data_IF_333420522552
#
_entry.id   IF_333420522552
#
_cell.length_a   1.000
_cell.length_b   1.000
_cell.length_c   1.000
_cell.angle_alpha   90.00
_cell.angle_beta   90.00
_cell.angle_gamma   90.00
#
_symmetry.space_group_name_H-M   'P 1'
#
loop_
_entity.id
_entity.type
_entity.pdbx_description
1 polymer ?
#
# COMPACT_ATOMS: atom_id res chain seq x y z
N UNK A 1 6.02 5.13 9.53
CA UNK A 1 6.30 5.53 7.84
C UNK A 1 5.13 6.05 7.26
N UNK A 2 4.44 5.01 7.06
CA UNK A 2 2.66 5.43 6.36
C UNK A 2 1.73 6.19 6.83
N UNK A 3 2.21 6.17 8.58
CA UNK A 3 0.90 6.63 9.17
C UNK A 3 0.58 8.32 9.45
N UNK A 4 1.50 9.07 8.36
CA UNK A 4 1.26 10.31 7.61
C UNK A 4 0.62 10.63 6.61
N UNK A 5 -0.28 9.48 5.85
CA UNK A 5 -0.94 9.86 4.68
C UNK A 5 0.33 9.54 3.40
N UNK A 6 1.38 8.73 3.75
CA UNK A 6 2.54 9.07 2.77
C UNK A 6 1.99 7.30 1.71
N UNK A 7 2.38 7.77 0.17
CA UNK A 7 2.17 6.66 -0.78
C UNK A 7 2.97 5.43 -0.42
N UNK A 8 2.66 4.73 -1.16
CA UNK A 8 3.90 3.11 -0.88
C UNK A 8 4.41 3.27 -1.85
N UNK A 9 5.91 3.44 -1.76
CA UNK A 9 6.76 2.84 -2.30
C UNK A 9 7.06 1.56 -2.98
N UNK A 10 7.61 1.90 -4.19
CA UNK A 10 7.91 0.23 -4.23
C UNK A 10 8.69 -0.83 -3.42
N UNK A 11 10.34 -0.04 -3.14
CA UNK A 11 11.38 -0.40 -2.35
C UNK A 11 10.80 -1.13 -1.05
N UNK A 12 9.95 -0.66 -0.29
CA UNK A 12 9.33 -0.95 0.98
C UNK A 12 8.52 -2.08 0.57
N UNK A 13 8.26 -2.77 -0.39
CA UNK A 13 7.03 -3.77 -0.66
C UNK A 13 8.59 -4.83 -0.41
N UNK A 14 8.38 -5.89 0.41
CA UNK A 14 8.57 -6.85 1.06
C UNK A 14 7.56 -8.41 -0.11
N UNK A 15 6.81 -8.37 0.33
CA UNK A 15 5.52 -9.22 -0.38
C UNK A 15 4.18 -8.81 -0.87
N UNK A 16 4.05 -8.96 -2.35
CA UNK A 16 2.55 -8.69 -2.95
C UNK A 16 2.15 -9.74 -3.28
N UNK A 17 0.60 -9.85 -3.11
CA UNK A 17 -0.21 -10.75 -3.71
C UNK A 17 -0.21 -10.48 -5.30
N UNK A 18 -1.46 -10.92 -5.82
CA UNK A 18 -2.10 -10.75 -7.34
C UNK A 18 -3.41 -9.90 -7.08
N UNK A 19 -3.37 -8.77 -8.07
CA UNK A 19 -4.42 -7.34 -8.07
C UNK A 19 -3.54 -7.23 -9.55
N UNK A 20 -4.88 -6.48 -9.80
CA UNK A 20 -4.74 -5.25 -11.18
C UNK A 20 -4.49 -3.92 -10.58
N UNK A 21 -4.16 -2.93 -12.00
CA UNK A 21 -4.22 -1.73 -11.50
C UNK A 21 -5.55 -0.86 -11.52
N UNK A 22 -5.50 -0.11 -10.27
CA UNK A 22 -6.68 0.34 -10.04
C UNK A 22 -7.54 -0.50 -8.33
N UNK A 23 -6.85 -1.70 -8.01
CA UNK A 23 -7.60 -2.40 -7.33
C UNK A 23 -7.28 -1.36 -6.27
N UNK A 24 -7.91 -2.01 -5.16
CA UNK A 24 -7.82 -1.54 -3.48
C UNK A 24 -6.90 -2.91 -2.82
N UNK A 25 -6.11 -2.28 -2.25
CA UNK A 25 -5.26 -2.60 -1.21
C UNK A 25 -4.91 -2.63 0.09
N UNK A 26 -4.78 -3.77 0.44
CA UNK A 26 -4.30 -3.59 2.11
C UNK A 26 -3.03 -3.53 1.94
N UNK A 27 -2.41 -2.65 3.24
CA UNK A 27 -1.24 -2.97 3.35
C UNK A 27 -0.73 -3.30 4.87
N UNK A 28 -0.06 -4.15 4.65
CA UNK A 28 0.33 -5.06 6.37
C UNK A 28 1.53 -4.95 6.66
N UNK A 29 1.90 -4.64 7.85
CA UNK A 29 2.96 -4.70 8.39
C UNK A 29 3.47 -6.14 8.80
N UNK A 30 4.36 -6.48 7.87
CA UNK A 30 5.39 -7.54 8.07
C UNK A 30 5.78 -7.88 9.54
N UNK A 31 5.73 -7.19 10.54
CA UNK A 31 6.51 -7.64 11.69
C UNK A 31 5.29 -8.18 12.31
N UNK A 32 4.46 -7.31 12.35
CA UNK A 32 3.21 -7.38 13.68
C UNK A 32 1.90 -8.50 12.52
N UNK A 33 1.49 -8.33 10.89
CA UNK A 33 0.78 -9.04 10.33
C UNK A 33 -0.81 -7.69 10.86
N UNK A 34 -0.40 -6.57 11.18
CA UNK A 34 -1.27 -5.71 11.29
C UNK A 34 -1.64 -5.26 9.96
N UNK A 35 -2.68 -4.49 9.73
CA UNK A 35 -3.32 -4.16 8.29
C UNK A 35 -2.95 -2.69 8.83
N UNK A 36 -2.37 -1.75 7.91
CA UNK A 36 -1.93 -0.10 8.11
C UNK A 36 -2.80 0.57 7.40
N UNK A 37 -3.05 0.29 6.31
CA UNK A 37 -3.41 1.22 5.02
C UNK A 37 -4.30 0.68 4.02
N UNK A 38 -5.14 1.15 3.84
CA UNK A 38 -5.65 0.72 2.51
C UNK A 38 -5.29 1.68 1.36
N UNK A 39 -5.01 1.32 0.16
CA UNK A 39 -4.38 2.03 -0.88
C UNK A 39 -5.18 1.71 -2.47
N UNK A 40 -4.64 2.57 -3.08
CA UNK A 40 -5.61 1.96 -4.69
C UNK A 40 -3.99 2.02 -5.45
N UNK A 41 -3.89 0.91 -6.57
CA UNK A 41 -2.87 -0.18 -7.15
C UNK A 41 -2.50 0.63 -8.21
N UNK A 42 -1.41 1.79 -8.08
CA UNK A 42 -1.59 2.31 -9.96
C UNK A 42 -0.79 1.45 -10.59
N UNK A 43 -0.43 0.23 -10.50
CA UNK A 43 0.10 -0.32 -11.34
C UNK A 43 -0.31 -2.26 -10.73
N UNK A 44 -0.71 -3.36 -11.99
CA UNK A 44 -0.95 -4.53 -11.48
C UNK A 44 0.62 -4.94 -10.85
N UNK A 45 0.15 -6.36 -10.34
CA UNK A 45 1.36 -6.83 -9.67
C UNK A 45 2.53 -7.27 -10.07
N UNK A 46 2.03 -7.63 -11.36
CA UNK A 46 2.95 -8.03 -12.68
C UNK A 46 4.35 -7.35 -12.90
N UNK A 47 3.37 -5.68 -13.28
CA UNK A 47 4.25 -4.81 -13.49
C UNK A 47 5.40 -3.94 -12.22
N UNK A 48 4.34 -4.48 -11.48
CA UNK A 48 5.27 -3.91 -9.79
C UNK A 48 6.19 -4.68 -9.63
N UNK A 49 6.23 -6.03 -9.62
CA UNK A 49 7.32 -7.07 -9.77
C UNK A 49 8.71 -6.64 -10.59
N UNK A 50 8.01 -5.89 -11.85
CA UNK A 50 9.11 -5.56 -12.61
C UNK A 50 10.06 -4.16 -12.34
N UNK A 51 9.14 -3.73 -11.27
CA UNK A 51 10.07 -2.11 -10.46
C UNK A 51 10.49 -2.27 -9.62
N UNK A 52 11.78 -1.55 -9.76
CA UNK A 52 12.94 -1.19 -8.77
C UNK A 52 12.52 -0.06 -7.69
N UNK A 53 11.90 0.63 -7.54
CA UNK A 53 11.57 2.12 -7.54
C UNK A 53 10.01 2.79 -7.84
N UNK A 54 10.31 3.97 -7.32
CA UNK A 54 8.45 4.53 -7.47
C UNK A 54 7.69 4.56 -6.71
N UNK A 55 6.49 5.57 -6.37
CA UNK A 55 5.24 5.39 -6.35
C UNK A 55 4.56 4.38 -7.06
N UNK A 56 3.81 3.29 -5.90
CA UNK A 56 3.42 2.17 -6.51
C UNK A 56 1.50 1.44 -6.64
N UNK A 57 1.39 2.79 -4.68
CA UNK A 57 0.20 2.64 -4.12
C UNK A 57 0.06 3.88 -3.43
N UNK A 58 -1.58 4.50 -3.97
CA UNK A 58 -2.04 5.65 -3.51
C UNK A 58 -2.52 5.08 -2.39
N UNK A 59 -2.29 5.96 -0.49
CA UNK A 59 -3.02 6.37 0.22
C UNK A 59 -4.23 6.37 0.03
N UNK A 60 -5.46 5.84 0.80
CA UNK A 60 -6.50 6.39 0.75
C UNK A 60 -7.09 6.66 2.34
N UNK A 61 -6.83 5.64 2.50
CA UNK A 61 -7.21 5.65 4.56
C UNK A 61 -5.94 4.57 5.15
N UNK A 62 -5.84 4.92 6.33
CA UNK A 62 -4.72 4.48 7.37
C UNK A 62 -5.10 4.44 8.71
N UNK A 63 -4.43 3.97 9.44
CA UNK A 63 -5.03 3.54 11.08
C UNK A 63 -4.30 4.93 11.41
N UNK A 64 -5.31 5.26 12.03
CA UNK A 64 -4.77 7.00 12.97
C UNK A 64 -5.27 8.42 11.77
N UNK A 65 -6.13 8.40 10.88
CA UNK A 65 -6.72 9.10 9.86
C UNK A 65 -8.07 9.59 10.71
N UNK A 66 -8.47 10.71 10.01
CA UNK A 66 -9.75 11.84 10.57
C UNK A 66 -10.89 10.33 10.64
N UNK A 67 -10.78 9.31 9.25
CA UNK A 67 -12.15 8.92 9.63
C UNK A 67 -11.94 7.51 10.47
N UNK A 68 -10.83 7.00 10.98
CA UNK A 68 -10.50 5.50 11.55
C UNK A 68 -11.11 5.82 13.14
N UNK A 69 -11.79 6.73 13.67
CA UNK A 69 -12.47 6.93 14.75
C UNK A 69 -13.84 7.41 14.94
N UNK A 70 -14.42 7.24 13.44
CA UNK A 70 -16.11 7.80 13.37
C UNK A 70 -16.73 6.44 13.43
#
# INVERSE_FOLDING_TARGET
FMVNGADVMRPGIVEMGDFNKGDFVVIVDEKHGKQLVIGKALFSSKDMRQMDKGKVIQNIHHVGDESWNI
#
